data_IF_329205613507
#
_entry.id   IF_329205613507
#
_cell.length_a   1.000
_cell.length_b   1.000
_cell.length_c   1.000
_cell.angle_alpha   90.00
_cell.angle_beta   90.00
_cell.angle_gamma   90.00
#
_symmetry.space_group_name_H-M   'P 1'
#
loop_
_entity.id
_entity.type
_entity.pdbx_description
1 polymer ?
#
# COMPACT_ATOMS: atom_id res chain seq x y z
N UNK A 1 18.87 1.30 4.30
CA UNK A 1 18.28 1.07 5.30
C UNK A 1 16.66 1.80 3.46
N UNK A 2 15.95 0.80 4.08
CA UNK A 2 14.64 0.47 2.80
C UNK A 2 13.37 0.95 3.89
N UNK A 3 12.43 2.09 3.83
CA UNK A 3 11.11 1.53 4.29
C UNK A 3 10.67 1.56 3.26
N UNK A 4 9.19 0.91 3.82
CA UNK A 4 8.65 -0.72 2.61
C UNK A 4 7.54 -0.23 3.27
N UNK A 5 6.07 0.20 2.73
CA UNK A 5 4.76 0.76 3.12
C UNK A 5 4.25 0.74 2.64
N UNK A 6 2.38 0.39 2.68
CA UNK A 6 1.75 0.67 2.32
C UNK A 6 1.43 2.25 1.37
N UNK A 7 1.75 3.37 2.69
CA UNK A 7 1.92 4.60 2.18
C UNK A 7 2.07 5.05 1.10
N UNK A 8 1.82 6.64 1.11
CA UNK A 8 2.55 7.20 0.02
C UNK A 8 3.60 7.75 0.51
N UNK A 9 4.39 8.16 -0.57
CA UNK A 9 5.61 8.63 -0.34
C UNK A 9 6.01 9.85 0.12
N UNK A 10 4.61 11.10 0.06
CA UNK A 10 5.08 12.34 0.65
C UNK A 10 4.96 11.74 2.12
N UNK A 11 3.98 11.36 2.66
CA UNK A 11 3.63 10.21 4.24
C UNK A 11 5.10 10.32 4.77
N UNK A 12 5.27 9.09 4.03
CA UNK A 12 7.05 8.30 4.16
C UNK A 12 8.35 9.53 4.63
N UNK A 13 8.12 10.09 3.65
CA UNK A 13 9.02 11.55 3.95
C UNK A 13 9.03 12.72 4.83
N UNK A 14 7.68 12.73 5.14
CA UNK A 14 7.61 13.31 6.20
C UNK A 14 7.74 12.57 8.07
N UNK A 15 7.25 11.66 7.92
CA UNK A 15 7.55 10.53 9.19
C UNK A 15 9.25 10.80 9.40
N UNK A 16 9.75 10.13 8.29
CA UNK A 16 11.27 9.99 8.66
C UNK A 16 12.34 10.97 8.50
N UNK A 17 11.54 12.55 8.77
CA UNK A 17 11.78 13.94 8.15
C UNK A 17 13.62 13.93 8.72
N UNK A 18 13.97 13.60 9.83
CA UNK A 18 15.46 13.51 10.18
C UNK A 18 16.81 13.00 8.72
N UNK A 19 15.89 12.08 8.82
CA UNK A 19 17.20 11.09 7.94
C UNK A 19 16.26 10.18 6.57
N UNK A 20 15.09 11.32 5.75
CA UNK A 20 14.83 10.79 4.43
C UNK A 20 15.72 10.74 3.28
N UNK A 21 16.56 11.32 3.47
CA UNK A 21 17.76 11.91 2.47
C UNK A 21 18.66 10.26 2.39
N UNK A 22 18.82 9.54 3.78
CA UNK A 22 19.34 8.66 3.53
C UNK A 22 18.81 7.47 3.47
N UNK A 23 17.28 7.51 3.03
CA UNK A 23 16.65 6.20 2.87
C UNK A 23 16.70 5.81 2.00
N UNK A 24 16.12 4.66 1.53
CA UNK A 24 15.13 4.01 -0.01
C UNK A 24 14.05 3.89 0.31
N UNK A 25 12.77 3.95 -0.50
CA UNK A 25 11.54 3.53 -0.42
C UNK A 25 10.69 2.82 -1.52
N UNK A 26 9.84 2.03 -0.84
CA UNK A 26 9.15 0.70 -1.56
C UNK A 26 7.89 1.87 -0.73
N UNK A 27 6.78 2.35 -1.69
CA UNK A 27 5.74 2.78 -1.40
C UNK A 27 4.61 2.13 -1.85
N UNK A 28 3.37 2.65 -1.62
CA UNK A 28 1.99 2.10 -1.76
C UNK A 28 1.36 0.84 -2.12
N UNK A 29 2.23 -0.08 -1.24
CA UNK A 29 2.29 -1.14 -1.03
C UNK A 29 3.47 -2.25 -2.43
N UNK A 30 4.56 -1.32 -2.89
CA UNK A 30 5.02 -2.19 -3.89
C UNK A 30 4.83 -1.50 -5.02
N UNK A 31 4.16 -0.94 -5.23
CA UNK A 31 4.01 -0.23 -6.92
C UNK A 31 4.53 0.77 -7.34
N UNK A 32 5.56 1.36 -6.38
CA UNK A 32 6.71 2.60 -6.08
C UNK A 32 7.71 2.24 -5.39
N UNK A 33 9.01 2.36 -5.85
CA UNK A 33 10.67 2.21 -5.80
C UNK A 33 11.19 3.27 -6.16
N UNK A 34 11.60 3.58 -5.05
CA UNK A 34 12.36 5.38 -5.46
C UNK A 34 13.64 5.19 -4.37
N UNK A 35 14.57 6.06 -4.64
CA UNK A 35 15.24 7.20 -4.02
C UNK A 35 14.49 8.14 -3.13
N UNK A 36 14.95 9.48 -2.57
CA UNK A 36 14.42 10.43 -1.81
C UNK A 36 13.96 11.47 -3.59
N UNK A 37 14.96 11.39 -4.57
CA UNK A 37 15.14 12.27 -4.99
C UNK A 37 14.80 11.42 -6.93
N UNK A 38 14.74 10.33 -7.00
CA UNK A 38 14.47 9.93 -8.60
C UNK A 38 13.53 8.54 -8.13
N UNK A 39 12.38 8.10 -8.97
CA UNK A 39 11.87 6.74 -9.33
C UNK A 39 13.02 6.62 -9.27
N UNK A 40 12.83 4.59 -9.57
CA UNK A 40 13.54 4.06 -9.94
C UNK A 40 12.90 3.14 -10.77
N UNK A 41 11.42 2.55 -10.34
CA UNK A 41 10.12 1.62 -10.64
C UNK A 41 8.92 2.03 -10.42
N UNK A 42 7.94 2.26 -11.41
CA UNK A 42 6.52 2.58 -11.41
C UNK A 42 5.75 1.23 -11.87
N UNK A 43 4.76 0.69 -11.20
CA UNK A 43 4.13 -0.40 -11.71
C UNK A 43 2.46 -0.25 -11.68
N UNK A 44 1.97 0.04 -12.94
CA UNK A 44 0.58 0.70 -12.96
C UNK A 44 -0.15 0.25 -13.71
N UNK A 45 -1.87 0.45 -12.96
CA UNK A 45 -2.72 -0.46 -13.02
C UNK A 45 -3.59 -0.07 -14.62
N UNK A 46 -3.79 -1.31 -15.05
CA UNK A 46 -4.24 -0.98 -16.26
C UNK A 46 -5.58 -0.16 -16.22
N UNK A 47 -5.81 1.27 -17.54
CA UNK A 47 -6.76 2.27 -17.49
C UNK A 47 -8.15 1.54 -17.03
N UNK A 48 -8.40 0.35 -17.59
CA UNK A 48 -9.64 0.13 -17.77
C UNK A 48 -9.76 -1.03 -16.62
N UNK A 49 -9.46 -1.13 -16.02
CA UNK A 49 -9.26 -1.86 -14.03
C UNK A 49 -9.80 -0.90 -13.67
N UNK A 50 -8.86 0.01 -13.72
CA UNK A 50 -9.43 0.93 -12.37
C UNK A 50 -10.49 1.65 -12.64
N UNK A 51 -10.38 2.24 -13.62
CA UNK A 51 -11.71 2.96 -14.10
C UNK A 51 -13.14 2.00 -13.94
N UNK A 52 -13.08 0.54 -14.59
CA UNK A 52 -14.20 -0.19 -14.40
C UNK A 52 -14.69 -0.84 -12.62
N UNK A 53 -13.22 -0.37 -11.68
CA UNK A 53 -13.63 -0.42 -10.43
C UNK A 53 -14.09 0.82 -9.82
N UNK A 54 -13.86 1.84 -10.39
CA UNK A 54 -14.39 3.57 -9.91
C UNK A 54 -16.16 3.41 -10.51
N UNK A 55 -16.24 2.87 -11.48
CA UNK A 55 -17.88 2.56 -12.00
C UNK A 55 -19.06 1.74 -10.88
N UNK A 56 -17.75 0.44 -11.04
CA UNK A 56 -18.43 -0.19 -9.61
C UNK A 56 -18.82 0.10 -8.51
N UNK A 57 -17.79 0.70 -8.09
CA UNK A 57 -18.24 1.45 -6.96
C UNK A 57 -19.24 2.59 -6.75
N UNK A 58 -19.61 3.53 -7.91
CA UNK A 58 -20.67 4.62 -8.20
C UNK A 58 -21.79 3.77 -8.57
N UNK A 59 -21.76 2.46 -9.07
CA UNK A 59 -23.22 2.09 -9.15
C UNK A 59 -24.02 1.06 -8.05
N UNK A 60 -23.40 0.10 -7.63
CA UNK A 60 -22.99 -0.84 -6.73
C UNK A 60 -22.84 -0.66 -4.96
N UNK A 61 -22.23 0.76 -4.89
CA UNK A 61 -21.34 0.61 -3.59
C UNK A 61 -21.59 1.67 -2.90
N UNK A 62 -23.00 2.79 -3.02
CA UNK A 62 -23.35 4.02 -2.97
C UNK A 62 -22.66 4.56 -1.28
N UNK A 63 -22.66 4.19 -0.29
CA UNK A 63 -22.03 4.20 1.09
C UNK A 63 -20.38 3.63 1.16
N UNK A 64 -19.85 3.72 -0.17
CA UNK A 64 -18.43 3.86 -0.12
C UNK A 64 -17.50 5.26 -0.67
N UNK A 65 -16.52 5.38 -0.66
CA UNK A 65 -15.71 6.29 -1.30
C UNK A 65 -14.37 5.57 -2.04
N UNK A 66 -13.82 6.24 -3.34
CA UNK A 66 -12.87 5.71 -3.93
C UNK A 66 -11.89 6.58 -4.20
N UNK A 67 -10.74 6.08 -4.07
CA UNK A 67 -9.32 6.61 -3.64
C UNK A 67 -8.63 6.05 -4.84
N UNK A 68 -8.47 7.27 -5.93
CA UNK A 68 -6.74 6.48 -6.90
C UNK A 68 -5.70 7.02 -6.06
N UNK A 69 -4.49 6.86 -6.35
CA UNK A 69 -3.10 6.76 -5.97
C UNK A 69 -2.44 6.79 -7.30
N UNK A 70 -1.43 8.21 -7.77
CA UNK A 70 -0.14 8.03 -8.64
C UNK A 70 0.68 8.38 -7.51
N UNK A 71 2.02 8.05 -8.52
CA UNK A 71 3.57 8.48 -8.04
C UNK A 71 3.49 9.30 -6.60
N UNK A 72 2.85 10.36 -7.28
CA UNK A 72 3.27 11.90 -6.33
C UNK A 72 2.30 11.96 -6.05
N UNK A 73 0.96 11.88 -6.24
CA UNK A 73 -0.87 12.70 -6.04
C UNK A 73 -1.73 11.48 -5.80
N UNK A 74 -2.68 11.97 -5.12
CA UNK A 74 -3.93 11.23 -4.65
C UNK A 74 -5.05 11.94 -5.20
N UNK A 75 -6.22 10.81 -5.55
CA UNK A 75 -7.29 11.66 -6.22
C UNK A 75 -8.80 11.14 -5.47
N UNK A 76 -9.40 11.73 -5.22
CA UNK A 76 -10.81 11.24 -4.56
C UNK A 76 -12.16 12.41 -5.22
N UNK A 77 -12.95 11.73 -4.94
CA UNK A 77 -14.19 12.73 -5.27
C UNK A 77 -14.87 13.26 -4.35
N UNK A 78 -14.85 13.33 -3.16
CA UNK A 78 -15.49 14.04 -1.92
C UNK A 78 -14.55 14.56 -1.01
N UNK A 79 -14.23 15.76 -0.90
CA UNK A 79 -13.22 16.03 0.08
C UNK A 79 -13.67 16.33 1.63
N UNK A 80 -15.30 16.06 1.68
CA UNK A 80 -15.99 16.21 2.85
C UNK A 80 -16.15 14.75 3.77
N UNK A 81 -15.51 13.73 2.67
CA UNK A 81 -15.67 12.43 3.12
C UNK A 81 -14.97 12.18 4.44
N UNK A 82 -15.00 11.35 5.10
CA UNK A 82 -14.16 10.96 6.40
C UNK A 82 -12.81 10.35 6.15
N UNK A 83 -12.27 9.59 4.64
CA UNK A 83 -11.50 9.11 3.91
C UNK A 83 -10.56 10.13 3.90
N UNK A 84 -11.27 11.03 3.20
CA UNK A 84 -10.23 12.21 2.46
C UNK A 84 -9.86 13.31 3.63
N UNK A 85 -10.04 13.56 4.45
CA UNK A 85 -9.87 14.16 5.76
C UNK A 85 -8.55 13.36 7.10
N UNK A 86 -9.12 11.90 6.43
CA UNK A 86 -8.01 11.00 7.60
C UNK A 86 -6.82 11.03 6.79
N UNK A 87 -6.90 10.70 4.98
CA UNK A 87 -5.58 10.94 3.82
C UNK A 87 -5.06 11.83 4.22
N UNK A 88 -5.83 13.30 4.55
CA UNK A 88 -4.87 14.18 4.26
C UNK A 88 -4.40 14.46 5.40
N UNK A 89 -5.08 14.64 6.53
CA UNK A 89 -4.87 15.25 7.99
C UNK A 89 -3.98 14.05 8.83
N UNK A 90 -4.43 13.30 9.03
CA UNK A 90 -3.82 11.84 9.77
C UNK A 90 -2.30 10.82 9.07
N UNK A 91 -2.65 10.98 8.20
CA UNK A 91 -1.88 10.04 6.97
C UNK A 91 -0.56 11.56 6.08
N UNK A 92 -0.90 12.78 5.86
CA UNK A 92 -0.25 13.21 5.25
C UNK A 92 0.11 13.07 4.14
N UNK A 93 -1.16 12.75 3.45
CA UNK A 93 -0.83 12.39 2.21
C UNK A 93 -1.09 13.26 1.30
N UNK A 94 -0.78 13.85 -0.10
CA UNK A 94 -1.00 15.03 -0.95
C UNK A 94 -2.01 14.28 -1.81
N UNK A 95 -3.26 14.75 -1.29
CA UNK A 95 -4.43 14.44 -2.06
C UNK A 95 -5.14 15.24 -2.36
N UNK A 96 -6.32 15.04 -3.89
CA UNK A 96 -6.82 16.42 -4.31
C UNK A 96 -8.00 16.09 -4.72
N UNK A 97 -9.42 16.78 -4.52
CA UNK A 97 -10.80 16.39 -5.39
C UNK A 97 -10.85 16.55 -6.43
N UNK A 98 -11.04 15.70 -7.00
CA UNK A 98 -11.89 15.75 -8.19
C UNK A 98 -13.52 15.83 -7.91
N UNK A 99 -14.17 16.27 -9.22
CA UNK A 99 -15.39 15.90 -9.49
C UNK A 99 -15.95 14.72 -9.89
N UNK A 100 -15.44 13.82 -10.55
CA UNK A 100 -15.47 12.39 -11.34
C UNK A 100 -13.98 12.15 -11.57
N UNK A 101 -13.74 11.00 -11.16
CA UNK A 101 -12.00 10.23 -11.14
C UNK A 101 -12.31 9.77 -12.08
N UNK A 102 -13.16 8.93 -13.25
CA UNK A 102 -13.07 8.23 -14.62
C UNK A 102 -12.73 9.73 -15.25
N UNK A 103 -13.65 10.68 -15.27
CA UNK A 103 -13.33 12.00 -15.93
C UNK A 103 -11.69 12.48 -15.73
N UNK A 104 -11.27 12.85 -14.65
CA UNK A 104 -10.14 13.10 -14.10
C UNK A 104 -8.97 12.71 -14.74
N UNK A 105 -9.08 11.10 -14.91
CA UNK A 105 -7.90 10.33 -15.83
C UNK A 105 -7.07 10.49 -15.91
N UNK A 106 -5.90 10.26 -14.54
CA UNK A 106 -4.94 11.22 -14.15
C UNK A 106 -3.74 10.16 -14.82
N UNK A 107 -2.80 10.28 -15.27
CA UNK A 107 -1.69 9.23 -15.76
C UNK A 107 -1.06 8.58 -14.53
N UNK A 108 -0.72 7.67 -14.94
CA UNK A 108 0.50 6.67 -14.11
C UNK A 108 -0.40 5.94 -12.45
N UNK A 109 -1.81 5.65 -12.87
CA UNK A 109 -2.40 5.03 -11.88
C UNK A 109 -1.85 3.85 -11.19
N UNK A 110 -1.41 3.81 -9.97
CA UNK A 110 -0.55 2.77 -9.34
C UNK A 110 -1.69 2.19 -8.19
N UNK A 111 -2.27 2.43 -7.63
CA UNK A 111 -3.48 1.65 -6.65
C UNK A 111 -4.67 2.23 -6.82
N UNK A 112 -5.68 1.91 -6.50
CA UNK A 112 -6.83 1.78 -6.73
C UNK A 112 -7.46 1.69 -5.12
N UNK A 113 -8.45 2.32 -4.28
CA UNK A 113 -9.09 1.80 -2.76
C UNK A 113 -10.00 1.87 -2.86
N UNK A 114 -10.50 1.07 -1.93
CA UNK A 114 -12.30 1.25 -1.84
C UNK A 114 -12.53 1.53 -0.18
N UNK A 115 -13.17 2.48 0.25
CA UNK A 115 -12.90 2.76 1.74
C UNK A 115 -14.69 2.60 1.91
N UNK A 116 -14.67 2.20 3.00
CA UNK A 116 -16.56 2.07 3.59
C UNK A 116 -16.22 2.89 4.82
N UNK A 117 -16.98 3.20 5.71
CA UNK A 117 -16.17 3.86 7.24
C UNK A 117 -16.46 3.34 8.49
N UNK A 118 -17.07 2.03 8.24
CA UNK A 118 -17.37 1.07 9.24
C UNK A 118 -17.22 -0.84 8.83
N UNK A 119 -16.96 -1.19 7.42
CA UNK A 119 -17.27 -2.12 7.25
C UNK A 119 -17.07 -2.64 5.76
N UNK A 120 -15.82 -2.03 5.50
CA UNK A 120 -15.67 -2.32 3.92
C UNK A 120 -15.46 -3.95 3.40
N UNK A 121 -14.57 -4.73 4.66
CA UNK A 121 -14.69 -6.10 4.37
C UNK A 121 -16.10 -7.03 4.54
N UNK A 122 -16.79 -6.74 5.30
CA UNK A 122 -18.17 -7.26 5.24
C UNK A 122 -18.64 -6.94 4.03
N UNK A 123 -19.24 -5.85 3.81
CA UNK A 123 -20.44 -4.94 2.80
C UNK A 123 -19.95 -4.57 1.37
N UNK A 124 -18.31 -4.31 1.00
CA UNK A 124 -17.95 -4.21 -0.42
C UNK A 124 -17.23 -5.38 -0.79
N UNK A 125 -15.95 -5.84 -0.09
CA UNK A 125 -15.35 -7.15 -0.47
C UNK A 125 -16.26 -8.70 -0.98
N UNK A 126 -17.43 -8.88 -0.41
CA UNK A 126 -17.79 -9.74 -1.06
C UNK A 126 -18.73 -9.56 -2.56
N UNK A 127 -19.11 -8.61 -2.77
CA UNK A 127 -19.14 -7.37 -4.06
C UNK A 127 -17.99 -7.09 -5.30
N UNK A 128 -16.99 -6.95 -4.31
CA UNK A 128 -16.16 -6.29 -5.08
C UNK A 128 -14.71 -6.95 -5.06
N UNK A 129 -14.66 -8.01 -4.35
CA UNK A 129 -13.39 -9.29 -4.49
C UNK A 129 -13.80 -10.28 -5.83
N UNK A 130 -14.85 -10.23 -5.64
CA UNK A 130 -15.24 -11.86 -7.04
C UNK A 130 -15.25 -10.99 -8.21
N UNK A 131 -15.35 -9.68 -8.45
CA UNK A 131 -14.96 -8.99 -9.81
C UNK A 131 -13.56 -8.88 -9.98
N UNK A 132 -12.85 -8.28 -8.97
CA UNK A 132 -11.55 -7.90 -9.84
C UNK A 132 -10.67 -8.77 -9.79
N UNK A 133 -10.53 -9.84 -8.49
CA UNK A 133 -9.62 -10.77 -8.29
C UNK A 133 -8.65 -11.34 -9.42
N UNK A 134 -9.46 -11.31 -10.42
CA UNK A 134 -8.42 -12.03 -11.45
C UNK A 134 -7.93 -10.76 -12.18
N UNK A 135 -7.99 -9.12 -12.23
CA UNK A 135 -7.04 -8.33 -12.75
C UNK A 135 -6.67 -7.42 -11.90
N UNK A 136 -6.86 -7.30 -10.50
CA UNK A 136 -6.04 -6.88 -9.46
C UNK A 136 -5.72 -7.52 -8.34
N UNK A 137 -4.91 -7.64 -7.97
CA UNK A 137 -4.25 -8.00 -6.42
C UNK A 137 -5.40 -6.87 -5.24
N UNK A 138 -5.87 -7.51 -4.60
CA UNK A 138 -6.88 -7.41 -3.32
C UNK A 138 -6.46 -7.53 -2.27
N UNK A 139 -6.03 -6.35 -1.38
CA UNK A 139 -6.23 -6.99 0.38
C UNK A 139 -6.85 -5.71 1.29
N UNK A 140 -7.33 -6.96 2.09
CA UNK A 140 -8.18 -5.74 3.51
C UNK A 140 -7.10 -5.28 3.96
N UNK A 141 -6.93 -3.24 4.56
CA UNK A 141 -6.47 -3.03 5.25
C UNK A 141 -7.38 -2.55 6.48
N UNK A 142 -6.99 -3.16 7.31
CA UNK A 142 -8.38 -3.02 8.92
C UNK A 142 -10.06 -3.35 7.92
N UNK A 143 -10.58 -2.95 8.90
CA UNK A 143 -12.04 -3.02 8.30
C UNK A 143 -12.66 -2.09 7.26
N UNK A 144 -12.20 -0.85 6.89
CA UNK A 144 -12.61 -0.07 6.63
C UNK A 144 -11.91 0.05 4.76
N UNK A 145 -10.95 -0.19 4.64
CA UNK A 145 -10.19 -0.41 3.29
C UNK A 145 -10.16 -1.99 2.21
N UNK A 146 -10.26 -1.88 1.34
CA UNK A 146 -9.76 -2.74 0.50
C UNK A 146 -8.65 -1.97 -1.02
N UNK A 147 -7.86 -2.31 -0.44
CA UNK A 147 -6.71 -1.83 -1.37
C UNK A 147 -6.32 -2.58 -2.51
N UNK A 148 -6.50 -2.43 -3.96
CA UNK A 148 -6.28 -2.54 -5.22
C UNK A 148 -4.63 -2.45 -5.59
N UNK A 149 -3.85 -2.97 -5.89
CA UNK A 149 -2.97 -2.91 -6.97
C UNK A 149 -2.88 -4.21 -7.83
N UNK A 150 -1.63 -3.36 -8.71
CA UNK A 150 -1.48 -4.29 -9.90
C UNK A 150 -1.24 -5.17 -9.65
N UNK A 151 -1.26 -6.73 -11.16
CA UNK A 151 -1.33 -7.68 -10.83
C UNK A 151 0.38 -8.33 -10.32
N UNK A 152 0.78 -9.09 -10.02
CA UNK A 152 2.16 -9.43 -9.03
C UNK A 152 2.92 -8.28 -8.77
N UNK A 153 2.33 -7.55 -8.32
CA UNK A 153 3.23 -6.48 -7.38
C UNK A 153 2.36 -6.56 -5.67
N UNK A 154 3.65 -6.92 -5.07
CA UNK A 154 3.82 -7.08 -3.78
C UNK A 154 5.03 -5.96 -3.48
N UNK A 155 4.80 -6.01 -2.36
CA UNK A 155 5.99 -5.41 -0.85
C UNK A 155 7.65 -6.71 -1.25
N UNK A 156 7.40 -8.17 -1.52
CA UNK A 156 8.29 -8.53 -2.25
C UNK A 156 8.76 -8.28 -3.24
N UNK A 157 8.12 -8.29 -4.44
CA UNK A 157 8.58 -8.15 -6.08
C UNK A 157 9.23 -6.67 -6.04
N UNK A 158 8.51 -5.75 -5.20
CA UNK A 158 9.43 -4.49 -5.24
C UNK A 158 10.50 -4.58 -4.45
N UNK A 159 10.75 -5.59 -3.27
CA UNK A 159 12.48 -5.26 -3.02
C UNK A 159 13.36 -6.34 -3.51
N UNK A 160 12.64 -7.19 -4.07
CA UNK A 160 13.61 -8.51 -5.19
C UNK A 160 13.93 -7.26 -6.19
N UNK A 161 13.37 -6.70 -6.64
CA UNK A 161 13.30 -5.73 -8.15
C UNK A 161 14.71 -4.60 -7.13
N UNK A 162 14.46 -4.09 -5.76
CA UNK A 162 15.35 -3.48 -5.36
C UNK A 162 17.02 -3.87 -4.90
N UNK A 163 16.48 -5.05 -4.77
CA UNK A 163 17.96 -6.25 -4.31
C UNK A 163 18.64 -6.40 -5.96
N UNK A 164 18.16 -6.33 -7.01
CA UNK A 164 18.61 -6.53 -8.14
C UNK A 164 19.33 -5.25 -8.50
N UNK A 165 18.50 -4.73 -8.33
CA UNK A 165 19.29 -2.78 -9.26
C UNK A 165 20.85 -2.71 -7.25
N UNK A 166 20.76 -3.19 -6.23
CA UNK A 166 21.52 -3.00 -5.72
C UNK A 166 22.89 -3.92 -5.60
N UNK A 167 22.57 -5.24 -6.33
CA UNK A 167 23.75 -6.14 -6.70
C UNK A 167 23.00 -7.02 -5.17
N UNK A 168 22.22 -6.73 -4.30
CA UNK A 168 22.21 -7.26 -2.61
C UNK A 168 21.43 -8.99 -3.07
N UNK A 169 21.76 -9.87 -2.43
CA UNK A 169 21.20 -11.06 -2.85
C UNK A 169 19.81 -10.85 -1.24
N UNK A 170 18.70 -11.77 -1.62
CA UNK A 170 17.83 -12.09 -0.28
C UNK A 170 18.46 -12.86 0.82
N UNK A 171 19.71 -13.00 0.98
CA UNK A 171 20.45 -13.95 2.29
C UNK A 171 20.91 -12.96 2.44
N UNK A 172 20.67 -11.85 2.54
CA UNK A 172 22.24 -10.26 2.62
C UNK A 172 21.11 -9.91 2.96
N UNK A 173 19.47 -10.01 2.90
CA UNK A 173 18.58 -8.90 3.74
C UNK A 173 17.73 -9.76 4.55
N UNK A 174 17.69 -8.24 5.84
CA UNK A 174 16.66 -8.50 6.53
C UNK A 174 15.44 -7.95 6.71
N UNK A 175 14.46 -7.93 7.27
CA UNK A 175 13.04 -7.60 6.96
C UNK A 175 12.35 -7.68 7.84
N UNK A 176 11.37 -6.73 8.43
CA UNK A 176 10.74 -6.56 9.15
C UNK A 176 9.24 -6.18 8.88
N UNK A 177 8.37 -6.78 9.81
CA UNK A 177 6.83 -6.95 9.01
C UNK A 177 6.02 -7.01 10.49
N UNK A 178 4.41 -6.34 10.07
CA UNK A 178 3.09 -6.76 11.00
C UNK A 178 1.46 -6.70 10.63
N UNK A 179 2.35 -6.82 9.48
CA UNK A 179 0.94 -7.49 8.56
C UNK A 179 0.80 -8.38 7.23
N UNK A 180 -0.33 -8.75 6.23
CA UNK A 180 -0.58 -9.93 5.98
C UNK A 180 0.02 -9.42 4.44
N UNK A 181 0.46 -8.54 4.15
CA UNK A 181 1.23 -7.71 3.11
C UNK A 181 2.86 -7.46 2.95
N UNK A 182 2.99 -8.05 4.31
CA UNK A 182 4.75 -8.68 4.96
C UNK A 182 4.90 -9.92 4.50
N UNK A 183 4.02 -10.96 4.38
CA UNK A 183 4.15 -12.43 4.38
C UNK A 183 5.11 -12.55 3.60
N UNK A 184 4.63 -12.48 2.15
CA UNK A 184 5.86 -13.20 1.28
C UNK A 184 7.53 -12.35 1.50
N UNK A 185 7.59 -11.27 1.60
CA UNK A 185 8.85 -10.61 2.17
C UNK A 185 8.98 -11.15 3.22
N UNK A 186 8.56 -11.60 4.34
CA UNK A 186 9.61 -12.00 6.09
C UNK A 186 9.62 -13.73 5.45
N UNK A 187 8.68 -13.93 4.39
CA UNK A 187 9.10 -15.93 4.40
C UNK A 187 10.61 -16.10 3.02
N UNK A 188 10.84 -15.07 2.44
CA UNK A 188 11.90 -14.96 1.36
C UNK A 188 13.26 -14.26 1.71
N UNK A 189 13.20 -13.47 2.11
CA UNK A 189 14.41 -12.52 3.26
C UNK A 189 15.42 -13.72 3.85
N UNK A 190 16.50 -13.34 3.76
CA UNK A 190 17.75 -13.76 4.51
C UNK A 190 17.42 -14.27 5.99
N UNK A 191 16.98 -13.27 6.74
CA UNK A 191 16.72 -13.12 8.15
C UNK A 191 15.15 -12.37 8.07
N UNK A 192 13.96 -12.45 9.27
CA UNK A 192 12.99 -11.50 9.03
C UNK A 192 12.69 -12.00 10.41
N UNK A 193 11.85 -10.63 10.52
CA UNK A 193 11.41 -10.35 12.01
C UNK A 193 9.88 -9.96 11.77
N UNK A 194 8.79 -10.49 12.59
CA UNK A 194 7.33 -10.64 12.56
C UNK A 194 7.38 -9.72 14.47
N UNK A 195 6.80 -8.81 14.74
CA UNK A 195 6.53 -8.22 15.72
C UNK A 195 5.65 -8.79 16.62
N UNK A 196 5.56 -9.28 17.69
CA UNK A 196 4.84 -10.32 18.95
C UNK A 196 3.35 -10.05 18.74
N UNK A 197 2.55 -8.42 18.26
CA UNK A 197 1.72 -8.47 18.23
C UNK A 197 0.50 -8.23 16.77
N UNK A 198 1.61 -8.81 16.39
CA UNK A 198 0.90 -9.30 14.70
C UNK A 198 0.15 -10.28 14.69
N UNK A 199 -0.84 -10.97 13.59
CA UNK A 199 -1.81 -11.97 13.53
C UNK A 199 -0.82 -13.24 13.01
N UNK A 200 -1.21 -14.22 13.60
CA UNK A 200 -0.20 -15.74 13.97
C UNK A 200 0.19 -15.91 12.56
N UNK A 201 -0.49 -15.68 11.32
CA UNK A 201 -0.11 -16.11 10.26
C UNK A 201 1.17 -15.59 9.68
N UNK A 202 1.17 -14.17 10.35
CA UNK A 202 2.51 -13.60 9.70
C UNK A 202 4.09 -13.29 10.88
N UNK A 203 3.61 -13.58 12.45
CA UNK A 203 4.19 -14.70 12.92
C UNK A 203 5.08 -15.80 12.24
N UNK A 204 4.09 -16.97 12.31
CA UNK A 204 4.15 -18.19 11.14
C UNK A 204 4.86 -18.06 9.87
N UNK A 205 5.14 -16.66 9.47
CA UNK A 205 5.75 -16.82 8.08
C UNK A 205 7.33 -16.00 8.44
N UNK A 206 6.89 -15.01 9.29
CA UNK A 206 8.27 -14.72 9.70
C UNK A 206 9.77 -16.20 10.06
N UNK A 207 10.80 -15.38 10.27
CA UNK A 207 11.99 -16.40 10.71
C UNK A 207 12.51 -16.64 12.68
N UNK A 208 11.91 -15.26 12.62
CA UNK A 208 12.04 -14.81 14.19
C UNK A 208 10.94 -13.55 14.63
N UNK A 209 10.84 -13.55 15.75
CA UNK A 209 9.78 -12.51 16.25
C UNK A 209 10.25 -11.77 17.32
N UNK A 210 10.16 -10.75 16.97
CA UNK A 210 10.63 -9.54 17.81
C UNK A 210 9.40 -8.79 18.95
N UNK A 211 10.19 -8.05 20.12
CA UNK A 211 8.70 -7.57 20.79
C UNK A 211 7.84 -6.63 19.93
N UNK A 212 7.27 -6.01 20.75
CA UNK A 212 5.91 -5.76 20.22
C UNK A 212 6.34 -3.81 19.48
N UNK A 213 5.56 -3.23 18.92
CA UNK A 213 5.74 -1.88 18.40
C UNK A 213 5.93 -0.67 19.13
N UNK A 214 5.13 -1.52 20.62
CA UNK A 214 5.05 -0.29 21.85
C UNK A 214 6.09 -0.77 22.27
N UNK A 215 7.02 -1.70 22.47
CA UNK A 215 8.38 -1.91 22.99
C UNK A 215 8.95 -2.06 22.46
N UNK A 216 9.62 -1.03 21.42
CA UNK A 216 10.36 -0.57 20.06
C UNK A 216 11.07 -1.57 19.77
N UNK A 217 10.11 -2.78 19.52
CA UNK A 217 10.82 -4.27 19.03
C UNK A 217 11.96 -4.39 17.79
N UNK A 218 11.52 -3.14 17.09
CA UNK A 218 12.50 -3.37 15.60
C UNK A 218 13.81 -2.72 15.86
N UNK A 219 13.89 -1.87 17.35
CA UNK A 219 14.98 -1.20 17.83
C UNK A 219 15.76 -2.10 18.60
N UNK A 220 15.76 -3.13 18.96
CA UNK A 220 16.27 -4.10 19.95
C UNK A 220 17.14 -4.97 19.11
#
# INVERSE_FOLDING_TARGET
>A
VVVCSGRQFVSEKKLFSPIRDELLYITDGGTVVRTPNKILQVSTMPEEVWKGMCQMVHEHLPDCDSYISTPDMGYAENENSQMFRWLRNSYGYDICAVKDLIACSPADVIKFTVYHPSACEEKCAPVFTPAWKDQALLASSGREWIDCNPLGVSKWTALSYLQNYLGVLPEETCTFGDNLNDMEMLENAGLSFAVSNSREEVRNAAKEICPPYWENGVLQ
#
